data_IF_533519402104
#
_entry.id   IF_533519402104
#
_cell.length_a   1.000
_cell.length_b   1.000
_cell.length_c   1.000
_cell.angle_alpha   90.00
_cell.angle_beta   90.00
_cell.angle_gamma   90.00
#
_symmetry.space_group_name_H-M   'P 1'
#
loop_
_entity.id
_entity.type
_entity.pdbx_description
1 polymer ?
#
# COMPACT_ATOMS: atom_id res chain seq x y z
N UNK A 1 -37.79 10.58 24.63
CA UNK A 1 -37.45 10.36 23.58
C UNK A 1 -36.03 9.64 23.40
N UNK A 2 -35.88 8.19 23.46
CA UNK A 2 -34.64 7.36 23.46
C UNK A 2 -33.93 8.01 22.18
N UNK A 3 -32.34 8.02 22.55
CA UNK A 3 -31.75 8.01 21.62
C UNK A 3 -31.63 6.77 20.80
N UNK A 4 -31.29 7.21 19.63
CA UNK A 4 -30.96 6.34 18.38
C UNK A 4 -29.53 5.71 18.56
N UNK A 5 -30.28 4.01 18.85
CA UNK A 5 -29.31 3.30 18.68
C UNK A 5 -29.19 2.33 17.34
N UNK A 6 -28.47 3.41 16.75
CA UNK A 6 -27.84 3.23 15.45
C UNK A 6 -27.03 2.04 15.60
N UNK A 7 -27.53 0.66 15.23
CA UNK A 7 -26.94 -0.58 15.11
C UNK A 7 -25.86 -0.01 13.89
N UNK A 8 -24.78 0.39 13.78
CA UNK A 8 -23.69 0.23 13.32
C UNK A 8 -23.46 -1.19 13.05
N UNK A 9 -24.59 -1.94 12.34
CA UNK A 9 -23.69 -3.40 11.70
C UNK A 9 -22.91 -3.10 10.74
N UNK A 10 -21.84 -2.65 10.88
CA UNK A 10 -20.97 -2.65 9.78
C UNK A 10 -19.76 -3.76 9.84
N UNK A 11 -20.10 -4.54 8.68
CA UNK A 11 -19.58 -5.78 8.59
C UNK A 11 -18.58 -5.70 9.71
N UNK A 12 -17.87 -6.47 10.15
CA UNK A 12 -16.38 -6.98 11.33
C UNK A 12 -15.78 -7.73 10.54
N UNK A 13 -15.09 -6.84 9.63
CA UNK A 13 -13.95 -7.23 8.32
C UNK A 13 -12.72 -7.54 9.60
N UNK A 14 -12.06 -8.63 9.53
CA UNK A 14 -11.21 -8.90 9.93
C UNK A 14 -9.58 -7.85 9.15
N UNK A 15 -8.36 -7.70 9.90
CA UNK A 15 -7.13 -6.83 9.12
C UNK A 15 -7.01 -8.12 7.88
N UNK A 16 -6.86 -9.12 7.94
CA UNK A 16 -6.31 -10.43 7.00
C UNK A 16 -7.38 -10.23 6.13
N UNK A 17 -8.45 -10.49 5.72
CA UNK A 17 -9.44 -10.08 5.06
C UNK A 17 -9.36 -8.82 4.32
N UNK A 18 -9.55 -7.59 4.98
CA UNK A 18 -8.75 -6.59 4.10
C UNK A 18 -7.44 -6.58 3.20
N UNK A 19 -6.60 -6.93 3.73
CA UNK A 19 -5.06 -7.34 3.50
C UNK A 19 -5.24 -8.15 2.32
N UNK A 20 -5.94 -8.99 1.87
CA UNK A 20 -5.83 -9.62 0.67
C UNK A 20 -6.85 -8.80 -0.75
N UNK A 21 -7.34 -7.31 0.04
CA UNK A 21 -7.78 -6.87 -1.05
C UNK A 21 -7.47 -5.26 -1.59
N UNK A 22 -5.68 -4.94 -1.19
CA UNK A 22 -5.03 -4.05 -1.12
C UNK A 22 -4.43 -3.76 -2.19
N UNK A 23 -4.73 -4.74 -3.19
CA UNK A 23 -3.85 -4.66 -4.70
C UNK A 23 -5.29 -4.01 -5.53
N UNK A 24 -6.60 -4.48 -4.72
CA UNK A 24 -7.87 -3.30 -5.74
C UNK A 24 -8.18 -1.93 -5.18
N UNK A 25 -8.92 -1.41 -6.43
CA UNK A 25 -9.47 -0.27 -5.50
C UNK A 25 -10.74 -0.12 -4.80
N UNK A 26 -11.23 0.34 -3.43
CA UNK A 26 -12.08 0.18 -2.34
C UNK A 26 -13.45 0.46 -3.09
N UNK A 27 -13.57 0.43 -4.30
CA UNK A 27 -15.41 0.30 -5.31
C UNK A 27 -15.45 -0.78 -5.33
N UNK A 28 -14.30 -1.44 -6.25
CA UNK A 28 -14.29 -2.63 -6.81
C UNK A 28 -14.36 -3.74 -5.20
N UNK A 29 -13.85 -3.71 -4.21
CA UNK A 29 -13.62 -4.45 -3.39
C UNK A 29 -15.05 -4.22 -2.37
N UNK A 30 -15.66 -3.31 -2.30
CA UNK A 30 -16.77 -3.15 -2.05
C UNK A 30 -18.19 -3.80 -3.06
N UNK A 31 -18.10 -3.84 -3.97
CA UNK A 31 -19.07 -4.28 -4.78
C UNK A 31 -18.48 -6.05 -4.96
N UNK A 32 -17.18 -6.58 -4.61
CA UNK A 32 -17.31 -8.31 -4.41
C UNK A 32 -17.77 -8.04 -3.11
N UNK A 33 -17.74 -7.36 -2.17
CA UNK A 33 -18.32 -8.37 -1.13
C UNK A 33 -19.29 -7.88 -0.31
N UNK A 34 -20.07 -7.02 -1.58
CA UNK A 34 -22.13 -6.99 -1.39
C UNK A 34 -21.94 -6.07 -0.33
N UNK A 35 -21.36 -4.97 -0.37
CA UNK A 35 -21.29 -3.84 0.58
C UNK A 35 -20.87 -2.21 -0.09
N UNK A 36 -20.68 -1.14 1.16
CA UNK A 36 -20.67 0.17 0.57
C UNK A 36 -18.79 0.49 1.02
N UNK A 37 -18.38 1.42 0.11
CA UNK A 37 -16.82 1.62 0.67
C UNK A 37 -17.15 2.48 2.50
N UNK A 38 -18.00 3.01 2.31
CA UNK A 38 -18.12 3.35 3.88
C UNK A 38 -17.93 2.55 4.90
N UNK A 39 -18.69 0.92 4.67
CA UNK A 39 -18.23 0.34 5.59
C UNK A 39 -16.72 -0.21 5.81
N UNK A 40 -16.28 -0.74 4.47
CA UNK A 40 -15.02 -0.58 4.74
C UNK A 40 -14.05 0.50 4.84
N UNK A 41 -13.97 1.56 4.72
CA UNK A 41 -13.35 2.82 5.42
C UNK A 41 -13.75 2.43 6.93
N UNK A 42 -14.90 2.04 7.52
CA UNK A 42 -15.03 2.21 9.63
C UNK A 42 -14.40 1.14 9.46
N UNK A 43 -14.38 -0.18 9.13
CA UNK A 43 -13.88 -1.69 9.02
C UNK A 43 -12.13 -1.03 9.15
N UNK A 44 -11.58 -0.41 7.97
CA UNK A 44 -10.25 0.22 8.45
C UNK A 44 -9.70 1.11 9.51
N UNK A 45 -10.88 2.29 9.63
CA UNK A 45 -10.65 3.12 10.80
C UNK A 45 -10.71 2.15 12.32
N UNK A 46 -11.29 1.60 12.48
CA UNK A 46 -11.37 0.59 13.44
C UNK A 46 -10.41 -0.29 13.61
N UNK A 47 -9.38 -0.69 12.64
CA UNK A 47 -8.04 -1.36 12.84
C UNK A 47 -6.93 -0.63 12.34
N UNK A 48 -7.11 1.16 12.94
CA UNK A 48 -6.28 2.05 12.62
C UNK A 48 -5.52 2.17 11.54
N UNK A 49 -6.41 2.17 10.01
CA UNK A 49 -5.71 1.92 8.79
C UNK A 49 -7.03 3.28 8.62
N UNK A 50 -5.81 4.46 8.47
CA UNK A 50 -6.32 6.06 8.33
C UNK A 50 -6.52 6.19 6.69
N UNK A 51 -6.24 5.40 5.43
CA UNK A 51 -6.09 5.39 4.22
C UNK A 51 -5.78 3.95 3.58
N UNK A 52 -6.85 3.59 2.66
CA UNK A 52 -6.94 2.70 1.87
C UNK A 52 -5.53 2.55 0.85
N UNK A 53 -4.57 1.81 1.34
CA UNK A 53 -3.19 2.15 0.49
C UNK A 53 -3.09 1.16 -1.05
N UNK A 54 -4.18 1.10 -1.03
CA UNK A 54 -4.42 0.97 -3.31
C UNK A 54 -3.57 1.40 -3.75
N UNK A 55 -3.93 3.27 -3.73
CA UNK A 55 -3.36 4.22 -4.43
C UNK A 55 -1.78 4.54 -4.47
N UNK A 56 -1.18 3.69 -3.16
CA UNK A 56 0.06 3.80 -3.27
C UNK A 56 1.01 2.46 -3.51
N UNK A 57 0.30 1.80 -3.43
CA UNK A 57 0.71 -0.19 -4.39
C UNK A 57 0.49 -0.16 -5.81
N UNK A 58 -0.77 0.43 -6.05
CA UNK A 58 -0.81 0.69 -7.68
C UNK A 58 0.72 2.00 -8.15
N UNK A 59 0.92 2.36 -7.75
CA UNK A 59 1.95 3.26 -8.13
C UNK A 59 3.30 2.59 -8.27
N UNK A 60 3.16 2.11 -6.93
CA UNK A 60 4.79 0.86 -7.19
C UNK A 60 4.53 -0.19 -7.68
N UNK A 61 3.55 -1.18 -8.13
CA UNK A 61 3.27 -2.19 -9.14
C UNK A 61 3.39 -1.06 -10.86
N UNK A 62 2.61 0.10 -10.99
CA UNK A 62 3.42 -0.09 -12.30
C UNK A 62 4.65 0.56 -12.59
N UNK A 63 5.22 1.41 -11.33
CA UNK A 63 6.80 1.25 -11.38
C UNK A 63 7.34 -0.32 -11.73
N UNK A 64 7.19 -1.32 -11.07
CA UNK A 64 7.64 -2.66 -11.41
C UNK A 64 7.02 -3.03 -12.77
N UNK A 65 6.17 -3.01 -13.48
CA UNK A 65 5.51 -3.42 -14.27
C UNK A 65 6.94 -2.39 -15.73
N UNK A 66 6.91 -1.87 -15.82
CA UNK A 66 7.79 -0.79 -16.25
C UNK A 66 8.84 -1.04 -15.97
N UNK A 67 9.49 -1.56 -15.01
CA UNK A 67 10.78 -1.89 -14.85
C UNK A 67 11.15 -3.85 -15.49
N UNK A 68 9.77 -4.56 -15.32
CA UNK A 68 9.87 -5.60 -16.08
C UNK A 68 9.78 -5.45 -17.67
N UNK A 69 8.99 -4.61 -17.96
CA UNK A 69 9.12 -4.20 -19.10
C UNK A 69 10.49 -3.88 -19.99
N UNK A 70 11.45 -3.13 -19.49
CA UNK A 70 12.64 -2.71 -19.62
C UNK A 70 13.59 -4.24 -19.56
N UNK A 71 13.24 -4.90 -18.60
CA UNK A 71 13.91 -6.06 -18.00
C UNK A 71 13.78 -7.04 -19.33
N UNK A 72 12.55 -6.79 -19.96
CA UNK A 72 12.18 -7.99 -20.98
C UNK A 72 12.57 -7.38 -22.44
N UNK A 73 13.00 -6.10 -22.39
CA UNK A 73 13.40 -5.76 -23.86
C UNK A 73 14.86 -5.85 -23.95
N UNK A 74 15.57 -5.85 -22.75
CA UNK A 74 16.86 -6.24 -22.95
C UNK A 74 17.44 -7.65 -23.03
N UNK A 75 17.55 -8.13 -24.26
CA UNK A 75 17.91 -9.71 -24.26
C UNK A 75 19.20 -9.87 -23.35
N UNK A 76 19.30 -10.11 -22.29
CA UNK A 76 20.34 -11.40 -21.72
C UNK A 76 21.21 -10.71 -20.78
N UNK A 77 21.17 -9.07 -20.83
CA UNK A 77 22.14 -8.33 -19.48
C UNK A 77 21.15 -7.08 -18.97
N UNK A 78 20.16 -7.30 -18.02
CA UNK A 78 19.33 -6.35 -17.35
C UNK A 78 20.35 -5.58 -16.63
N UNK A 79 20.57 -4.47 -16.96
CA UNK A 79 21.64 -3.69 -16.18
C UNK A 79 21.19 -3.68 -14.88
N UNK A 80 22.72 -3.65 -13.65
CA UNK A 80 22.35 -4.06 -12.35
C UNK A 80 21.42 -3.02 -11.93
N UNK A 81 21.51 -1.80 -12.45
CA UNK A 81 20.59 -0.58 -11.85
C UNK A 81 19.10 -1.01 -12.19
N UNK A 82 18.47 -1.36 -12.89
CA UNK A 82 17.40 -1.58 -13.38
C UNK A 82 16.87 -2.61 -12.37
N UNK A 83 17.55 -4.18 -12.52
CA UNK A 83 17.61 -5.11 -11.37
C UNK A 83 17.50 -4.63 -10.03
N UNK A 84 18.21 -3.77 -9.22
CA UNK A 84 18.03 -3.52 -8.15
C UNK A 84 17.70 -2.84 -7.86
N UNK A 85 16.60 -1.54 -8.77
CA UNK A 85 15.40 -0.45 -8.96
C UNK A 85 14.03 -1.26 -8.65
N UNK A 86 13.91 -2.64 -9.37
CA UNK A 86 12.72 -3.81 -9.50
C UNK A 86 12.94 -4.18 -8.27
N UNK A 87 13.73 -4.54 -7.00
CA UNK A 87 13.79 -5.50 -5.91
C UNK A 87 13.44 -4.23 -5.10
N UNK A 88 13.93 -2.75 -4.95
CA UNK A 88 13.64 -2.18 -4.36
C UNK A 88 12.30 -1.82 -4.32
N UNK A 89 11.59 -1.56 -5.27
CA UNK A 89 9.85 -1.21 -5.50
C UNK A 89 9.30 -2.51 -5.38
N UNK A 90 9.45 -3.86 -5.18
CA UNK A 90 8.97 -4.58 -4.32
C UNK A 90 9.15 -4.94 -2.75
N UNK A 91 10.41 -4.31 -2.91
CA UNK A 91 10.26 -4.73 -0.77
C UNK A 91 9.23 -2.95 -0.61
N UNK A 92 9.34 -1.98 -0.78
CA UNK A 92 8.54 -0.81 -0.85
C UNK A 92 6.79 -1.11 -1.00
N UNK A 93 6.43 -2.38 -1.91
CA UNK A 93 5.07 -2.71 -2.30
C UNK A 93 5.17 -3.54 -0.59
N UNK A 94 6.01 -4.40 -0.30
CA UNK A 94 5.87 -5.27 0.57
C UNK A 94 5.78 -4.44 2.33
N UNK A 95 6.57 -3.12 2.30
CA UNK A 95 6.59 -2.16 3.53
C UNK A 95 5.33 -1.52 3.62
N UNK A 96 4.71 -1.08 2.57
CA UNK A 96 3.34 -0.58 2.44
C UNK A 96 2.25 -1.27 2.10
N UNK A 97 2.43 -2.55 2.23
CA UNK A 97 1.12 -3.33 2.75
C UNK A 97 1.04 -4.02 4.23
N UNK A 98 2.58 -4.21 4.67
CA UNK A 98 2.84 -4.25 6.18
C UNK A 98 3.04 -3.31 7.14
N UNK A 99 2.76 -2.12 6.45
CA UNK A 99 2.10 -0.80 7.38
C UNK A 99 0.54 -0.98 7.26
N UNK A 100 0.38 -1.23 6.21
CA UNK A 100 -1.54 -1.25 6.26
C UNK A 100 -1.81 -2.25 7.10
N UNK A 101 -1.24 -3.30 7.43
CA UNK A 101 -1.36 -4.95 8.49
C UNK A 101 -1.45 -4.88 10.03
N UNK A 102 0.00 -4.01 9.87
CA UNK A 102 0.82 -4.26 11.75
C UNK A 102 0.51 -2.94 12.45
N UNK A 103 -0.87 -2.16 12.04
CA UNK A 103 -1.59 -1.28 13.17
C UNK A 103 -1.96 -1.87 14.05
N UNK A 104 -2.25 -3.41 14.38
CA UNK A 104 -2.43 -3.77 15.63
C UNK A 104 -1.88 -2.58 16.79
N UNK A 105 -2.90 -2.25 18.06
CA UNK A 105 -2.26 -1.68 19.17
C UNK A 105 -0.74 -0.49 19.09
N UNK A 106 -1.17 0.80 19.06
CA UNK A 106 -1.21 1.55 20.48
C UNK A 106 0.11 2.20 20.36
N UNK A 107 1.06 1.51 20.00
CA UNK A 107 2.66 1.11 19.76
C UNK A 107 3.05 2.24 18.29
N UNK A 108 2.99 3.80 18.16
CA UNK A 108 3.15 4.55 17.24
C UNK A 108 4.68 4.21 17.07
N UNK A 109 4.87 2.92 16.73
CA UNK A 109 6.75 3.07 15.71
C UNK A 109 6.57 4.10 14.62
N UNK A 110 7.00 5.12 14.76
CA UNK A 110 7.36 6.85 14.56
C UNK A 110 8.38 5.84 13.49
N UNK A 111 8.22 5.41 12.70
CA UNK A 111 9.10 5.16 11.54
C UNK A 111 8.88 6.95 10.53
N UNK A 112 10.11 7.48 10.39
CA UNK A 112 10.23 8.25 9.56
C UNK A 112 9.71 8.38 8.54
N UNK A 113 8.06 9.52 8.30
CA UNK A 113 7.42 10.21 7.47
C UNK A 113 8.17 10.48 6.76
N UNK A 114 9.52 10.32 5.92
CA UNK A 114 10.01 11.30 5.37
C UNK A 114 9.24 11.60 3.86
N UNK A 115 8.49 12.35 4.18
CA UNK A 115 8.29 13.00 2.68
C UNK A 115 9.54 13.97 2.52
N UNK A 116 10.94 13.75 2.02
CA UNK A 116 11.61 14.90 1.78
C UNK A 116 12.01 14.21 0.44
N UNK A 117 12.21 14.93 -0.79
CA UNK A 117 12.51 14.77 -2.22
C UNK A 117 13.95 13.72 -2.18
N UNK A 118 13.88 12.69 -2.67
CA UNK A 118 15.23 12.09 -2.71
C UNK A 118 15.91 13.01 -4.00
N UNK A 119 15.73 14.04 -4.44
CA UNK A 119 16.69 14.61 -5.21
C UNK A 119 17.66 14.13 -5.56
N UNK A 120 18.28 13.44 -6.36
CA UNK A 120 19.53 12.48 -6.84
C UNK A 120 20.40 13.59 -7.73
N UNK A 121 20.37 14.23 -6.95
CA UNK A 121 21.60 15.67 -7.38
C UNK A 121 22.56 15.14 -6.35
N UNK A 122 23.98 14.46 -7.03
CA UNK A 122 24.98 14.66 -7.73
C UNK A 122 26.10 15.52 -6.63
N UNK A 123 27.43 14.04 -6.52
CA UNK A 123 28.70 14.52 -6.57
C UNK A 123 29.24 13.36 -5.81
N UNK A 124 30.89 13.24 -6.08
CA UNK A 124 31.49 12.78 -7.21
C UNK A 124 32.83 12.25 -7.16
N UNK A 125 33.83 11.60 -8.01
CA UNK A 125 35.17 11.24 -7.73
C UNK A 125 35.51 11.33 -6.14
N UNK A 126 36.70 10.45 -5.96
CA UNK A 126 38.28 10.42 -6.07
C UNK A 126 38.42 8.97 -5.65
N UNK A 127 39.44 8.21 -6.39
CA UNK A 127 40.46 8.74 -6.53
C UNK A 127 40.97 7.86 -7.92
#
# INVERSE_FOLDING_TARGET
MPPSSRLDASPLFSVAQLEQYYHMPLREVAALLGTYEGALIRACRRHGIAKWPYRQLSKINRQMRYMDDVLNKLDGTPGEKTTARRRLLGQRYATVHEKASARRIGIVLKFPSDSSKLKISFLLNHD
#
